data_IF_216815888114
#
_entry.id   IF_216815888114
#
_cell.length_a   1.000
_cell.length_b   1.000
_cell.length_c   1.000
_cell.angle_alpha   90.00
_cell.angle_beta   90.00
_cell.angle_gamma   90.00
#
_symmetry.space_group_name_H-M   'P 1'
#
loop_
_entity.id
_entity.type
_entity.pdbx_description
1 polymer ?
#
# COMPACT_ATOMS: atom_id res chain seq x y z
N UNK A 1 -19.01 29.60 5.37
CA UNK A 1 -19.31 28.66 3.98
C UNK A 1 -17.93 29.17 2.57
N UNK A 2 -17.68 30.72 2.87
CA UNK A 2 -16.23 31.33 2.77
C UNK A 2 -14.82 30.52 2.86
N UNK A 3 -14.87 30.19 3.83
CA UNK A 3 -13.81 29.65 4.70
C UNK A 3 -13.69 27.86 4.36
N UNK A 4 -14.78 27.68 4.16
CA UNK A 4 -15.20 26.00 3.09
C UNK A 4 -14.15 26.32 1.65
N UNK A 5 -14.64 27.19 1.09
CA UNK A 5 -14.07 27.42 -0.04
C UNK A 5 -12.89 27.91 -0.36
N UNK A 6 -11.80 28.68 0.74
CA UNK A 6 -10.47 28.44 0.96
C UNK A 6 -9.83 27.25 0.73
N UNK A 7 -10.61 26.05 1.33
CA UNK A 7 -10.02 25.01 1.59
C UNK A 7 -9.93 24.13 -0.34
N UNK A 8 -10.87 24.58 -0.66
CA UNK A 8 -11.74 24.22 -2.13
C UNK A 8 -10.17 24.19 -3.41
N UNK A 9 -9.39 25.15 -2.70
CA UNK A 9 -8.46 25.64 -4.13
C UNK A 9 -7.43 24.83 -3.57
N UNK A 10 -7.07 24.68 -2.45
CA UNK A 10 -5.96 23.87 -1.83
C UNK A 10 -6.57 22.43 -1.75
N UNK A 11 -7.59 21.68 -1.89
CA UNK A 11 -8.16 20.38 -1.80
C UNK A 11 -7.60 19.71 -3.71
N UNK A 12 -8.32 20.78 -4.44
CA UNK A 12 -7.48 20.38 -6.09
C UNK A 12 -5.86 20.25 -6.16
N UNK A 13 -5.05 20.68 -5.83
CA UNK A 13 -3.79 20.07 -5.36
C UNK A 13 -3.30 18.84 -4.48
N UNK A 14 -4.20 18.80 -3.45
CA UNK A 14 -3.88 17.84 -2.31
C UNK A 14 -4.67 16.40 -3.01
N UNK A 15 -6.08 17.16 -4.43
CA UNK A 15 -6.52 15.77 -4.33
C UNK A 15 -5.88 14.78 -5.37
N UNK A 16 -4.76 15.66 -6.44
CA UNK A 16 -4.49 15.29 -7.12
C UNK A 16 -2.58 14.49 -6.90
N UNK A 17 -2.09 14.65 -5.95
CA UNK A 17 -1.24 14.01 -4.95
C UNK A 17 -1.79 12.91 -4.48
N UNK A 18 -3.24 13.06 -3.71
CA UNK A 18 -3.54 11.96 -3.66
C UNK A 18 -4.28 10.71 -4.39
N UNK A 19 -4.35 10.55 -5.29
CA UNK A 19 -4.47 10.07 -7.06
C UNK A 19 -3.40 9.61 -7.68
N UNK A 20 -2.28 10.46 -7.35
CA UNK A 20 -0.79 9.67 -7.83
C UNK A 20 -0.46 8.85 -7.04
N UNK A 21 -0.38 9.46 -5.77
CA UNK A 21 0.14 8.57 -4.55
C UNK A 21 -0.95 7.07 -4.41
N UNK A 22 -2.09 7.05 -4.81
CA UNK A 22 -2.62 5.99 -5.53
C UNK A 22 -2.22 5.12 -6.17
N UNK A 23 -2.43 5.59 -7.37
CA UNK A 23 -1.84 5.45 -8.00
C UNK A 23 -0.57 4.35 -8.24
N UNK A 24 0.42 4.93 -7.30
CA UNK A 24 2.10 4.29 -6.66
C UNK A 24 1.62 3.33 -6.38
N UNK A 25 0.58 3.40 -5.25
CA UNK A 25 0.31 2.02 -3.95
C UNK A 25 -0.34 0.74 -5.13
N UNK A 26 -1.22 1.20 -5.88
CA UNK A 26 -1.76 0.49 -7.12
C UNK A 26 -0.80 -0.48 -7.70
N UNK A 27 0.13 -0.14 -7.99
CA UNK A 27 1.44 -0.42 -8.95
C UNK A 27 1.12 0.15 -10.46
N UNK A 28 0.53 0.85 -10.65
CA UNK A 28 -0.14 1.77 -11.78
C UNK A 28 0.67 3.16 -12.23
N UNK A 29 1.80 3.43 -11.20
CA UNK A 29 2.56 4.40 -10.88
C UNK A 29 4.00 4.31 -12.27
N UNK A 30 4.03 5.92 -12.58
CA UNK A 30 5.13 6.18 -13.46
C UNK A 30 6.31 6.79 -12.57
N UNK A 31 7.59 6.82 -13.38
CA UNK A 31 8.59 7.75 -13.22
C UNK A 31 8.20 9.49 -13.12
N UNK A 32 7.29 9.38 -13.80
CA UNK A 32 6.79 10.77 -14.49
C UNK A 32 5.74 11.20 -12.92
N UNK A 33 4.69 10.29 -12.67
CA UNK A 33 4.09 10.86 -11.30
C UNK A 33 5.08 10.61 -9.95
N UNK A 34 6.27 10.32 -10.18
CA UNK A 34 7.41 11.10 -8.65
C UNK A 34 7.74 12.54 -9.16
N UNK A 35 7.76 12.68 -10.41
CA UNK A 35 8.34 13.94 -10.68
C UNK A 35 7.27 14.81 -10.99
N UNK A 36 6.28 14.59 -11.15
CA UNK A 36 4.66 15.33 -11.09
C UNK A 36 4.77 15.53 -9.09
N UNK A 37 4.72 14.70 -8.21
CA UNK A 37 3.92 14.55 -7.04
C UNK A 37 5.65 15.81 -6.48
N UNK A 38 7.26 15.88 -7.00
CA UNK A 38 8.03 16.68 -6.59
C UNK A 38 7.40 18.68 -7.13
N UNK A 39 7.12 18.40 -8.08
CA UNK A 39 6.65 19.62 -8.91
C UNK A 39 5.59 20.23 -8.44
N UNK A 40 4.76 19.53 -8.36
CA UNK A 40 3.43 19.83 -7.74
C UNK A 40 3.31 20.63 -5.96
N UNK A 41 3.95 19.65 -4.85
CA UNK A 41 4.62 20.21 -3.97
C UNK A 41 4.70 21.70 -3.29
N UNK A 42 5.56 21.83 -4.16
CA UNK A 42 6.00 23.28 -3.67
C UNK A 42 4.87 24.49 -4.61
N UNK A 43 4.14 24.27 -5.53
CA UNK A 43 3.46 25.08 -5.94
C UNK A 43 2.08 25.18 -5.14
N UNK A 44 1.62 23.68 -4.39
CA UNK A 44 0.64 23.89 -3.56
C UNK A 44 1.46 24.49 -2.17
N UNK A 45 2.15 24.82 -1.67
CA UNK A 45 3.00 25.55 -0.88
C UNK A 45 2.93 26.89 -0.82
N UNK A 46 3.26 27.49 -1.96
CA UNK A 46 3.41 29.13 -2.40
C UNK A 46 1.78 29.21 -2.73
N UNK A 47 0.76 28.69 -3.19
CA UNK A 47 -0.62 28.79 -3.47
C UNK A 47 -1.87 28.50 -2.81
N UNK A 48 -1.09 28.17 -1.38
CA UNK A 48 -2.37 28.12 -0.29
C UNK A 48 -2.01 29.60 0.56
N UNK A 49 -3.04 29.71 0.75
CA UNK A 49 -3.55 31.42 1.83
C UNK A 49 -3.37 30.53 3.09
N UNK A 50 -3.70 29.47 3.65
CA UNK A 50 -3.33 29.42 4.93
C UNK A 50 -2.18 28.20 5.33
N UNK A 51 -1.66 28.21 6.96
CA UNK A 51 -0.80 27.51 7.67
C UNK A 51 -1.22 25.84 6.69
N UNK A 52 -2.24 25.18 6.82
CA UNK A 52 -2.51 23.93 6.59
C UNK A 52 -2.43 23.36 5.02
N UNK A 53 -2.82 24.46 4.35
CA UNK A 53 -2.41 24.29 2.79
C UNK A 53 -0.91 24.00 2.60
N UNK A 54 -0.20 25.22 3.31
CA UNK A 54 1.11 25.23 2.81
C UNK A 54 1.93 23.59 3.80
N UNK A 55 1.19 23.35 4.63
CA UNK A 55 1.82 22.22 5.31
C UNK A 55 1.73 20.62 4.69
N UNK A 56 0.75 20.72 3.87
CA UNK A 56 -0.07 19.64 3.29
C UNK A 56 0.95 18.94 2.59
N UNK A 57 1.83 19.58 1.42
CA UNK A 57 2.63 18.43 0.54
C UNK A 57 3.37 17.90 1.70
N UNK A 58 3.91 18.37 2.39
CA UNK A 58 5.15 18.13 3.50
C UNK A 58 5.25 16.42 3.45
N UNK A 59 4.23 15.46 3.69
CA UNK A 59 4.44 14.47 4.07
C UNK A 59 5.01 13.54 2.86
N UNK A 60 4.00 14.01 1.94
CA UNK A 60 4.45 13.26 0.54
C UNK A 60 5.89 13.48 0.07
N UNK A 61 6.51 15.02 0.06
CA UNK A 61 7.70 15.80 -0.27
C UNK A 61 9.13 14.61 0.56
N UNK A 62 8.97 14.33 1.95
CA UNK A 62 9.35 13.94 2.96
C UNK A 62 10.02 12.71 2.57
N UNK A 63 8.35 11.79 2.29
CA UNK A 63 8.95 10.36 2.53
C UNK A 63 9.29 10.54 0.96
N UNK A 64 9.18 11.04 -0.33
CA UNK A 64 9.81 11.11 -1.38
C UNK A 64 11.43 11.29 -1.08
N UNK A 65 11.82 12.05 -0.39
CA UNK A 65 13.25 12.62 -0.23
C UNK A 65 13.43 11.48 0.65
N UNK A 66 13.09 10.82 1.48
CA UNK A 66 13.55 9.64 2.45
C UNK A 66 13.76 8.78 1.63
N UNK A 67 13.03 8.12 1.34
CA UNK A 67 12.01 6.99 0.82
C UNK A 67 12.27 6.45 -1.10
N UNK A 68 13.15 7.68 -1.23
CA UNK A 68 12.75 7.15 -3.07
C UNK A 68 13.46 6.22 -3.71
N UNK A 69 14.04 5.18 -2.90
CA UNK A 69 14.02 3.52 -3.66
C UNK A 69 12.95 2.56 -3.42
N UNK A 70 11.38 3.61 -1.88
CA UNK A 70 10.79 2.52 -2.17
C UNK A 70 9.77 3.07 -3.39
N UNK A 71 9.68 4.10 -4.00
CA UNK A 71 9.14 5.30 -4.56
C UNK A 71 9.25 3.97 -5.89
N UNK A 72 10.52 3.98 -6.02
CA UNK A 72 10.89 3.85 -7.59
C UNK A 72 10.86 2.43 -7.91
N UNK A 73 10.89 1.33 -6.16
CA UNK A 73 10.68 -0.02 -5.91
C UNK A 73 8.98 -0.63 -6.17
N UNK A 74 7.95 0.64 -6.25
CA UNK A 74 6.39 0.81 -6.75
C UNK A 74 6.29 0.55 -7.87
N UNK A 75 7.24 1.76 -8.67
CA UNK A 75 7.28 2.17 -10.18
C UNK A 75 7.63 0.98 -10.97
N UNK A 76 8.53 0.69 -10.85
CA UNK A 76 9.55 -0.19 -11.30
C UNK A 76 9.28 -1.50 -11.65
N UNK A 77 9.51 -2.14 -10.34
CA UNK A 77 9.71 -3.13 -10.01
C UNK A 77 8.22 -3.70 -9.72
N UNK A 78 6.98 -3.14 -9.21
CA UNK A 78 5.75 -3.33 -8.97
C UNK A 78 5.56 -4.10 -7.88
N UNK A 79 6.77 -3.77 -6.99
CA UNK A 79 7.04 -4.29 -5.33
C UNK A 79 6.73 -3.70 -4.61
N UNK A 80 6.44 -3.55 -3.14
CA UNK A 80 5.85 -2.94 -2.17
C UNK A 80 7.03 -3.50 -0.94
N UNK A 81 8.35 -3.08 -0.96
CA UNK A 81 9.31 -3.42 -0.03
C UNK A 81 9.23 -3.80 1.11
N UNK A 82 8.19 -2.79 1.94
CA UNK A 82 7.37 -2.83 3.59
C UNK A 82 6.56 -3.75 3.76
N UNK A 83 5.94 -4.29 2.48
CA UNK A 83 4.65 -5.27 2.40
C UNK A 83 3.75 -4.86 2.90
N UNK A 84 3.72 -3.66 2.95
CA UNK A 84 2.42 -2.70 3.17
C UNK A 84 1.26 -2.57 1.87
N UNK A 85 1.27 -2.42 1.08
CA UNK A 85 0.58 -2.03 0.14
C UNK A 85 -0.55 -3.15 -0.42
N UNK A 86 -1.69 -3.18 0.09
CA UNK A 86 -2.93 -4.55 -0.76
C UNK A 86 -2.23 -5.08 -1.94
N UNK A 87 -2.30 -3.98 -2.61
CA UNK A 87 -2.28 -4.50 -3.95
C UNK A 87 -1.44 -4.94 -4.16
N UNK A 88 -0.03 -4.55 -4.13
CA UNK A 88 1.28 -5.77 -4.69
C UNK A 88 2.02 -6.53 -3.11
N UNK A 89 1.02 -7.34 -2.29
CA UNK A 89 1.36 -7.76 -1.62
C UNK A 89 -0.05 -9.07 -1.63
N UNK A 90 0.94 -10.70 -1.66
CA UNK A 90 0.11 -11.50 -1.46
C UNK A 90 0.25 -12.22 -0.26
N UNK A 91 -0.77 -12.67 0.20
CA UNK A 91 -0.73 -13.87 2.01
C UNK A 91 -0.25 -15.18 0.85
N UNK A 92 0.91 -15.89 1.29
CA UNK A 92 0.63 -17.06 1.90
C UNK A 92 0.81 -17.95 3.17
N UNK A 93 0.68 -19.18 2.91
CA UNK A 93 0.58 -20.04 4.20
C UNK A 93 1.63 -21.15 3.73
N UNK A 94 2.61 -20.83 4.80
CA UNK A 94 3.87 -22.17 4.70
C UNK A 94 3.10 -23.22 5.40
N UNK A 95 2.50 -24.57 4.52
CA UNK A 95 2.51 -25.46 4.95
C UNK A 95 3.33 -26.65 5.80
N UNK A 96 4.47 -26.14 5.71
CA UNK A 96 5.76 -26.92 6.75
C UNK A 96 4.77 -26.54 8.01
N UNK A 97 4.78 -25.20 8.54
CA UNK A 97 4.76 -24.50 9.47
C UNK A 97 3.05 -25.25 10.40
N UNK A 98 2.21 -24.99 9.16
CA UNK A 98 0.96 -25.34 9.47
C UNK A 98 0.48 -26.40 10.11
N UNK A 99 -0.51 -26.31 11.74
CA UNK A 99 -1.03 -27.59 12.05
C UNK A 99 -2.54 -27.99 11.67
N UNK A 100 -2.98 -27.23 10.75
CA UNK A 100 -4.27 -27.53 9.70
C UNK A 100 -5.75 -27.36 11.23
N UNK A 101 -5.22 -26.43 11.77
CA UNK A 101 -6.10 -25.71 12.95
C UNK A 101 -7.26 -25.26 12.24
N UNK A 102 -7.32 -24.94 11.25
CA UNK A 102 -8.88 -24.34 10.27
C UNK A 102 -8.99 -23.05 11.10
N UNK A 103 -8.08 -22.40 11.90
CA UNK A 103 -8.70 -20.88 12.60
C UNK A 103 -8.82 -20.25 11.36
N UNK A 104 -7.93 -20.37 10.81
CA UNK A 104 -7.64 -18.54 9.64
C UNK A 104 -8.79 -18.76 8.78
N UNK A 105 -9.39 -20.39 8.62
CA UNK A 105 -10.64 -20.39 7.58
C UNK A 105 -11.73 -19.99 7.94
N UNK A 106 -12.19 -20.07 9.16
CA UNK A 106 -13.35 -19.76 10.22
C UNK A 106 -13.46 -18.35 10.05
N UNK A 107 -11.54 -17.88 10.18
CA UNK A 107 -12.50 -16.34 10.63
C UNK A 107 -12.00 -15.64 9.23
N UNK A 108 -12.01 -16.23 7.80
CA UNK A 108 -11.75 -15.55 6.95
C UNK A 108 -13.44 -15.19 6.37
N UNK A 109 -12.91 -13.88 6.15
CA UNK A 109 -14.21 -12.95 5.85
C UNK A 109 -14.62 -13.10 4.88
N UNK A 110 -14.38 -13.19 3.68
CA UNK A 110 -14.55 -13.44 2.30
C UNK A 110 -14.26 -15.34 2.04
N UNK A 111 -14.00 -15.73 2.72
CA UNK A 111 -13.82 -16.95 2.59
C UNK A 111 -13.02 -17.73 1.52
N UNK A 112 -11.93 -17.06 1.00
CA UNK A 112 -11.07 -17.18 0.13
C UNK A 112 -9.82 -17.98 0.45
N UNK A 113 -9.64 -18.69 2.01
CA UNK A 113 -9.22 -19.36 1.73
C UNK A 113 -9.69 -21.48 1.86
N UNK A 114 -9.15 -22.34 1.00
CA UNK A 114 -9.98 -23.51 0.25
C UNK A 114 -9.49 -24.39 1.63
N UNK A 115 -9.64 -25.49 1.85
CA UNK A 115 -9.54 -26.65 2.93
C UNK A 115 -8.12 -27.58 2.56
N UNK A 116 -7.95 -26.96 1.60
CA UNK A 116 -6.32 -27.53 1.29
C UNK A 116 -5.24 -26.12 2.09
N UNK A 117 -5.45 -25.01 2.09
CA UNK A 117 -5.23 -23.89 3.18
C UNK A 117 -4.41 -23.32 1.67
N UNK A 118 -5.04 -23.34 0.24
CA UNK A 118 -4.70 -22.24 -0.54
C UNK A 118 -5.17 -21.00 -0.30
N UNK A 119 -4.52 -20.53 -0.64
CA UNK A 119 -5.15 -18.28 -0.32
C UNK A 119 -5.69 -18.03 -1.52
N UNK A 120 -6.80 -17.53 -2.02
CA UNK A 120 -6.90 -16.84 -3.32
C UNK A 120 -7.15 -15.57 -3.22
N UNK A 121 -5.68 -14.83 -3.75
CA UNK A 121 -5.11 -13.69 -3.54
C UNK A 121 -5.78 -12.78 -4.46
N UNK A 122 -6.46 -13.23 -5.44
CA UNK A 122 -7.48 -12.39 -5.95
C UNK A 122 -8.60 -11.99 -5.70
N UNK A 123 -9.06 -12.36 -5.00
CA UNK A 123 -10.45 -12.09 -4.24
C UNK A 123 -10.42 -11.87 -2.49
N UNK A 124 -9.23 -11.75 -1.82
CA UNK A 124 -8.67 -11.63 -0.69
C UNK A 124 -8.88 -10.11 -0.34
N UNK A 125 -9.49 -9.80 0.90
CA UNK A 125 -9.64 -8.47 1.16
C UNK A 125 -8.23 -8.10 1.70
N UNK A 126 -7.07 -8.83 2.21
CA UNK A 126 -5.79 -8.79 2.57
C UNK A 126 -6.01 -7.90 3.92
N UNK A 127 -7.38 -8.50 4.98
CA UNK A 127 -7.32 -7.84 5.90
C UNK A 127 -6.51 -8.13 7.51
N UNK A 128 -5.59 -8.78 6.81
CA UNK A 128 -4.44 -9.35 7.78
C UNK A 128 -5.30 -10.65 8.80
N UNK A 129 -6.44 -10.48 9.26
CA UNK A 129 -7.40 -11.44 10.30
C UNK A 129 -6.73 -13.04 10.25
N UNK A 130 -6.72 -13.69 9.44
CA UNK A 130 -6.20 -14.89 9.19
C UNK A 130 -4.46 -15.25 9.14
N UNK A 131 -3.76 -13.56 9.32
CA UNK A 131 -2.28 -13.71 10.11
C UNK A 131 -1.80 -13.51 11.50
N UNK A 132 -3.15 -12.42 11.96
CA UNK A 132 -3.11 -12.59 13.48
C UNK A 132 -3.62 -13.38 14.09
N UNK A 133 -4.23 -14.20 13.82
CA UNK A 133 -5.06 -15.51 14.10
C UNK A 133 -4.08 -16.93 14.13
N UNK A 134 -3.31 -16.73 13.43
CA UNK A 134 -2.45 -17.86 13.19
C UNK A 134 -1.28 -18.29 14.52
N UNK A 135 -1.36 -19.43 15.36
CA UNK A 135 -0.75 -19.58 16.55
C UNK A 135 0.11 -19.93 16.52
N UNK A 136 1.07 -20.37 15.13
CA UNK A 136 1.99 -20.77 14.29
C UNK A 136 2.70 -20.13 13.39
N UNK A 137 2.38 -18.71 13.50
CA UNK A 137 2.42 -17.71 12.52
C UNK A 137 2.80 -18.02 10.96
N UNK A 138 2.15 -19.58 10.21
CA UNK A 138 2.13 -19.69 9.19
C UNK A 138 1.77 -19.23 7.75
N UNK A 139 1.18 -18.17 8.01
CA UNK A 139 1.11 -17.15 7.33
C UNK A 139 1.69 -15.90 7.21
N UNK A 140 2.45 -15.38 5.90
CA UNK A 140 3.00 -14.37 5.82
C UNK A 140 2.75 -13.56 4.40
N UNK A 141 3.29 -12.93 4.21
CA UNK A 141 2.57 -11.40 3.17
C UNK A 141 4.48 -11.34 2.25
N UNK A 142 3.60 -11.70 1.41
CA UNK A 142 5.07 -12.01 0.21
C UNK A 142 4.90 -10.51 -1.12
N UNK A 143 5.96 -10.19 -1.62
CA UNK A 143 5.68 -9.71 -2.96
C UNK A 143 4.72 -10.03 -3.61
N UNK A 144 4.00 -9.87 -4.59
CA UNK A 144 2.67 -10.17 -5.50
C UNK A 144 3.46 -10.60 -6.94
N UNK A 145 3.37 -11.59 -7.10
CA UNK A 145 3.88 -12.90 -8.31
C UNK A 145 5.35 -13.58 -7.83
N UNK A 146 5.93 -13.28 -6.54
CA UNK A 146 7.07 -13.98 -5.91
C UNK A 146 6.05 -15.69 -5.04
N UNK A 147 6.34 -16.76 -6.00
CA UNK A 147 5.89 -17.65 -4.94
C UNK A 147 6.90 -18.17 -4.25
N UNK A 148 6.91 -18.62 -2.73
CA UNK A 148 7.17 -19.18 -1.49
C UNK A 148 8.52 -19.65 -1.98
N UNK A 149 9.48 -18.51 -1.94
CA UNK A 149 11.31 -19.08 -1.56
C UNK A 149 11.43 -19.44 -0.56
N UNK A 150 11.43 -20.37 -0.40
CA UNK A 150 11.87 -21.26 1.03
C UNK A 150 13.62 -21.11 1.46
N UNK A 151 14.06 -19.83 0.78
CA UNK A 151 15.71 -19.49 1.22
C UNK A 151 15.73 -18.65 1.87
N UNK A 152 14.99 -17.83 2.14
CA UNK A 152 15.28 -17.00 3.32
C UNK A 152 14.92 -17.34 5.01
N UNK A 153 16.28 -17.63 5.46
CA UNK A 153 16.70 -17.91 6.89
C UNK A 153 16.96 -16.47 7.39
#
# INVERSE_FOLDING_TARGET
RRQRQMCIRDSGGTMRMYETLERITAGNGTEEDIAFLEDIGPKIRKGALCGLGQTAPNPALSTIRYFRNEYEAHVNQKICPSLVCSTLVDLQLDQSKCVKCKLCIRNCPTSTISENFVIDNANCLKCNSCLEICPKKAIKRVPRGEGFNSNNK
#
